data_IF_091763696841
#
_entry.id   IF_091763696841
#
_cell.length_a   1.000
_cell.length_b   1.000
_cell.length_c   1.000
_cell.angle_alpha   90.00
_cell.angle_beta   90.00
_cell.angle_gamma   90.00
#
_symmetry.space_group_name_H-M   'P 1'
#
loop_
_entity.id
_entity.type
_entity.pdbx_description
1 polymer ?
#
# COMPACT_ATOMS: atom_id res chain seq x y z
N UNK A 1 63.13 -24.05 -5.80
CA UNK A 1 61.56 -24.74 -4.97
C UNK A 1 60.78 -23.64 -5.02
N UNK A 2 59.98 -23.47 -6.65
CA UNK A 2 58.93 -22.20 -6.73
C UNK A 2 57.49 -22.75 -6.36
N UNK A 3 57.16 -21.92 -5.09
CA UNK A 3 55.69 -22.05 -4.66
C UNK A 3 54.76 -21.53 -5.64
N UNK A 4 54.00 -21.53 -6.57
CA UNK A 4 53.11 -21.28 -7.11
C UNK A 4 51.91 -20.85 -6.53
N UNK A 5 51.51 -19.53 -6.18
CA UNK A 5 50.25 -19.28 -5.55
C UNK A 5 48.97 -19.27 -6.41
N UNK A 6 47.98 -20.28 -6.61
CA UNK A 6 46.83 -20.06 -7.22
C UNK A 6 45.99 -19.43 -6.59
N UNK A 7 46.22 -18.05 -6.97
CA UNK A 7 44.72 -16.92 -7.20
C UNK A 7 43.86 -17.52 -7.61
N UNK A 8 42.01 -18.13 -6.99
CA UNK A 8 41.31 -18.76 -7.27
C UNK A 8 40.53 -17.21 -6.91
N UNK A 9 40.20 -16.73 -8.36
CA UNK A 9 39.26 -15.23 -8.63
C UNK A 9 37.47 -15.74 -8.24
N UNK A 10 37.27 -15.84 -7.48
CA UNK A 10 35.69 -15.80 -6.95
C UNK A 10 35.11 -14.47 -7.71
N UNK A 11 34.25 -15.00 -8.71
CA UNK A 11 33.10 -14.01 -9.17
C UNK A 11 32.49 -14.08 -7.97
N UNK A 12 32.00 -12.74 -7.61
CA UNK A 12 31.01 -12.44 -6.83
C UNK A 12 29.99 -12.07 -7.55
N UNK A 13 29.23 -13.23 -7.58
CA UNK A 13 27.54 -13.33 -8.38
C UNK A 13 26.76 -12.12 -7.86
N UNK A 14 26.92 -10.47 -8.41
CA UNK A 14 26.15 -9.92 -7.05
C UNK A 14 24.13 -10.56 -8.18
N UNK A 15 23.78 -11.44 -7.20
CA UNK A 15 22.30 -10.98 -7.69
C UNK A 15 21.16 -10.11 -7.72
N UNK A 16 21.24 -9.28 -7.99
CA UNK A 16 20.75 -7.73 -8.03
C UNK A 16 18.89 -8.82 -7.72
N UNK A 17 18.77 -9.09 -6.85
CA UNK A 17 16.75 -9.61 -6.91
C UNK A 17 16.15 -8.62 -7.05
N UNK A 18 15.87 -7.92 -8.11
CA UNK A 18 14.57 -6.79 -8.23
C UNK A 18 13.55 -7.32 -7.34
N UNK A 19 12.92 -6.43 -7.37
CA UNK A 19 11.36 -6.29 -6.79
C UNK A 19 10.90 -7.18 -7.45
N UNK A 20 9.29 -8.28 -6.76
CA UNK A 20 8.53 -8.87 -8.17
C UNK A 20 7.42 -8.02 -8.92
N UNK A 21 7.50 -8.92 -10.09
CA UNK A 21 6.61 -7.88 -10.96
C UNK A 21 4.48 -8.10 -10.00
N UNK A 22 4.57 -6.76 -9.98
CA UNK A 22 3.13 -6.79 -8.79
C UNK A 22 1.80 -7.67 -9.51
N UNK A 23 2.04 -7.75 -10.76
CA UNK A 23 0.94 -8.53 -11.40
C UNK A 23 1.40 -10.24 -11.27
N UNK A 24 2.13 -10.61 -10.81
CA UNK A 24 2.74 -11.76 -10.10
C UNK A 24 2.13 -12.49 -8.71
N UNK A 25 1.88 -11.43 -8.15
CA UNK A 25 2.01 -11.68 -6.21
C UNK A 25 0.28 -11.90 -6.33
N UNK A 26 0.66 -13.35 -5.44
CA UNK A 26 -0.95 -14.13 -4.93
C UNK A 26 -1.29 -13.33 -3.71
N UNK A 27 -2.83 -12.93 -4.10
CA UNK A 27 -3.39 -12.43 -3.23
C UNK A 27 -3.68 -13.12 -2.10
N UNK A 28 -3.63 -13.56 -0.94
CA UNK A 28 -3.93 -13.88 0.68
C UNK A 28 -5.64 -14.03 0.38
N UNK A 29 -5.84 -15.63 1.00
CA UNK A 29 -7.77 -15.43 1.34
C UNK A 29 -8.29 -14.39 2.04
N UNK A 30 -7.10 -13.84 2.79
CA UNK A 30 -8.14 -12.73 4.00
C UNK A 30 -8.31 -11.40 3.27
N UNK A 31 -8.06 -11.48 1.76
CA UNK A 31 -8.35 -10.16 1.73
C UNK A 31 -9.28 -10.83 0.45
N UNK A 32 -10.44 -9.81 0.57
CA UNK A 32 -11.48 -9.84 -0.59
C UNK A 32 -10.91 -8.94 -1.58
N UNK A 33 -11.13 -10.09 -2.67
CA UNK A 33 -11.02 -9.40 -4.52
C UNK A 33 -12.36 -8.76 -4.82
N UNK A 34 -12.88 -7.62 -4.90
CA UNK A 34 -13.92 -7.02 -5.85
C UNK A 34 -13.36 -5.80 -6.30
N UNK A 35 -12.50 -5.93 -7.61
CA UNK A 35 -12.06 -5.12 -8.80
C UNK A 35 -13.15 -3.80 -9.30
N UNK A 36 -13.30 -3.04 -9.44
CA UNK A 36 -14.08 -2.15 -10.16
C UNK A 36 -13.72 -2.02 -11.42
N UNK A 37 -14.85 -1.68 -12.05
CA UNK A 37 -14.88 -1.79 -13.81
C UNK A 37 -13.86 -0.85 -14.11
N UNK A 38 -13.19 -1.53 -15.09
CA UNK A 38 -11.63 -1.30 -16.03
C UNK A 38 -12.14 0.04 -16.98
N UNK A 39 -13.17 0.27 -17.41
CA UNK A 39 -14.03 1.23 -18.17
C UNK A 39 -14.39 2.14 -17.22
N UNK A 40 -14.24 2.43 -15.82
CA UNK A 40 -14.76 3.34 -14.72
C UNK A 40 -13.84 4.58 -14.94
N UNK A 41 -13.91 5.79 -14.46
CA UNK A 41 -13.31 7.00 -14.14
C UNK A 41 -11.99 6.65 -12.96
N UNK A 42 -12.27 5.90 -12.13
CA UNK A 42 -11.06 5.21 -11.36
C UNK A 42 -10.40 4.43 -11.76
N UNK A 43 -10.34 3.60 -12.73
CA UNK A 43 -9.42 2.33 -13.00
C UNK A 43 -9.00 2.63 -14.36
N UNK A 44 -8.20 3.16 -15.11
CA UNK A 44 -7.38 3.82 -15.96
C UNK A 44 -6.85 2.33 -16.69
N UNK A 45 -6.44 1.36 -15.96
CA UNK A 45 -5.92 -0.02 -15.92
C UNK A 45 -4.50 0.60 -16.76
N UNK A 46 -3.73 1.28 -16.60
CA UNK A 46 -2.13 1.62 -16.75
C UNK A 46 -1.74 0.61 -16.16
N UNK A 47 -0.57 0.13 -16.73
CA UNK A 47 0.45 -1.31 -16.05
C UNK A 47 1.04 -0.42 -14.72
N UNK A 48 1.44 -0.82 -13.58
CA UNK A 48 2.54 -0.87 -12.68
C UNK A 48 3.33 -1.96 -12.72
N UNK A 49 4.42 -1.61 -13.17
CA UNK A 49 5.94 -2.44 -13.52
C UNK A 49 6.65 -2.91 -12.01
N UNK A 50 6.51 -1.88 -10.96
CA UNK A 50 7.58 -1.32 -9.61
C UNK A 50 6.59 -1.06 -8.84
N UNK A 51 6.87 -1.71 -7.32
CA UNK A 51 6.70 -0.84 -6.25
C UNK A 51 7.59 -0.58 -5.60
N UNK A 52 7.44 0.89 -5.38
CA UNK A 52 8.76 1.18 -4.65
C UNK A 52 7.91 1.56 -3.49
N UNK A 53 7.07 2.42 -3.27
CA UNK A 53 6.32 2.83 -1.95
C UNK A 53 5.02 2.11 -1.74
N UNK A 54 4.62 2.56 -0.33
CA UNK A 54 3.00 1.57 -0.21
C UNK A 54 2.54 3.41 0.58
N UNK A 55 1.17 3.75 -0.47
CA UNK A 55 1.01 4.81 0.41
C UNK A 55 -0.65 4.79 1.58
N UNK A 56 -0.38 5.75 2.58
CA UNK A 56 -1.50 5.36 2.92
C UNK A 56 -2.22 6.74 3.87
N UNK A 57 -3.62 6.14 3.18
CA UNK A 57 -4.94 7.65 3.34
C UNK A 57 -5.40 6.86 4.09
N UNK A 58 -6.36 7.77 4.41
CA UNK A 58 -7.71 7.68 4.71
C UNK A 58 -9.14 8.36 3.81
N UNK A 59 -10.02 7.38 4.35
CA UNK A 59 -11.47 7.18 2.65
C UNK A 59 -12.31 9.24 3.25
N UNK A 60 -11.56 9.93 4.50
CA UNK A 60 -12.49 11.35 4.69
C UNK A 60 -14.01 11.52 4.78
N UNK A 61 -14.27 10.05 5.10
CA UNK A 61 -15.65 10.11 5.15
C UNK A 61 -15.95 9.04 6.23
N UNK A 62 -16.35 9.64 7.62
CA UNK A 62 -16.47 9.35 9.19
C UNK A 62 -17.45 8.44 8.88
N UNK A 63 -16.94 7.36 9.24
CA UNK A 63 -18.45 5.63 9.74
C UNK A 63 -18.85 5.39 8.36
N UNK A 64 -18.30 5.58 7.34
CA UNK A 64 -18.70 5.08 6.10
C UNK A 64 -17.52 3.00 5.99
N UNK A 65 -18.23 2.35 5.16
CA UNK A 65 -17.56 1.51 5.36
C UNK A 65 -16.80 0.56 3.83
N UNK A 66 -16.18 0.05 4.19
CA UNK A 66 -14.87 -0.45 3.21
C UNK A 66 -16.11 -0.77 1.63
N UNK A 67 -17.13 -1.26 1.59
CA UNK A 67 -17.91 -1.43 0.69
C UNK A 67 -18.82 -0.47 0.03
N UNK A 68 -18.70 0.86 0.99
CA UNK A 68 -19.21 1.93 0.36
C UNK A 68 -18.20 2.72 -0.27
N UNK A 69 -17.12 2.90 0.19
CA UNK A 69 -16.07 3.38 -0.62
C UNK A 69 -15.49 2.51 -1.88
N UNK A 70 -15.63 1.23 -1.54
CA UNK A 70 -15.50 0.77 -3.11
C UNK A 70 -16.57 0.91 -4.06
N UNK A 71 -17.70 1.03 -3.79
CA UNK A 71 -19.09 1.52 -4.61
C UNK A 71 -18.78 2.66 -4.93
N UNK A 72 -18.50 3.70 -4.15
CA UNK A 72 -18.35 5.01 -4.61
C UNK A 72 -16.57 5.00 -6.01
N UNK A 73 -15.71 4.46 -5.62
CA UNK A 73 -14.47 4.27 -6.28
C UNK A 73 -15.16 3.86 -7.84
N UNK A 74 -16.39 2.99 -8.01
CA UNK A 74 -16.67 2.33 -9.22
C UNK A 74 -18.21 3.55 -9.70
N UNK A 75 -18.22 4.27 -9.31
CA UNK A 75 -19.52 5.53 -9.47
C UNK A 75 -18.92 6.65 -10.60
N UNK A 76 -19.69 6.57 -11.54
CA UNK A 76 -18.99 7.84 -12.64
C UNK A 76 -18.88 8.80 -12.11
N UNK A 77 -19.34 9.29 -10.87
CA UNK A 77 -18.75 10.54 -9.86
C UNK A 77 -17.14 10.60 -9.17
N UNK A 78 -16.73 9.52 -9.21
CA UNK A 78 -15.53 9.52 -8.63
C UNK A 78 -14.20 9.77 -9.44
N UNK A 79 -13.04 10.08 -9.26
CA UNK A 79 -11.97 9.82 -10.44
C UNK A 79 -11.08 9.68 -9.16
N UNK A 80 -11.28 9.16 -8.48
CA UNK A 80 -10.51 8.05 -7.63
C UNK A 80 -10.62 6.80 -7.15
N UNK A 81 -9.25 6.21 -6.77
CA UNK A 81 -9.76 4.54 -6.35
C UNK A 81 -8.23 4.43 -5.72
N UNK A 82 -8.19 3.20 -4.89
CA UNK A 82 -6.77 2.63 -4.01
C UNK A 82 -7.11 1.23 -4.60
N UNK A 83 -5.94 0.64 -4.40
CA UNK A 83 -5.57 -0.50 -4.33
C UNK A 83 -6.47 -1.54 -3.79
N UNK A 84 -6.43 -0.96 -1.88
CA UNK A 84 -7.04 -1.62 -0.78
C UNK A 84 -7.69 -0.62 -0.35
N UNK A 85 -9.03 -0.94 -0.24
CA UNK A 85 -9.54 -0.65 1.27
C UNK A 85 -9.47 -1.21 2.58
N UNK A 86 -9.20 -0.62 4.07
CA UNK A 86 -9.27 -1.07 5.11
C UNK A 86 -10.92 -0.94 5.95
N UNK A 87 -11.18 -1.86 6.28
CA UNK A 87 -12.82 -1.09 6.75
C UNK A 87 -12.66 -0.95 8.04
N UNK A 88 -14.00 -1.02 8.65
CA UNK A 88 -14.02 -0.03 10.06
C UNK A 88 -13.76 -1.17 10.93
N UNK A 89 -14.46 -3.15 10.66
CA UNK A 89 -13.95 -3.67 11.52
C UNK A 89 -12.97 -4.85 10.81
N UNK A 90 -11.99 -4.56 10.37
CA UNK A 90 -10.78 -4.82 9.92
C UNK A 90 -10.83 -5.52 8.81
N UNK A 91 -12.16 -5.78 7.83
CA UNK A 91 -12.48 -6.10 6.64
C UNK A 91 -11.29 -5.39 5.26
N UNK A 92 -10.41 -6.23 4.38
CA UNK A 92 -9.91 -5.95 3.49
C UNK A 92 -10.46 -5.98 2.21
N UNK A 93 -10.15 -5.35 1.33
CA UNK A 93 -11.09 -5.22 0.20
C UNK A 93 -10.10 -4.18 -0.99
N UNK A 94 -9.82 -5.47 -2.24
CA UNK A 94 -8.75 -5.41 -3.33
C UNK A 94 -9.59 -4.63 -4.33
N UNK A 95 -9.51 -3.41 -4.61
CA UNK A 95 -10.69 -2.52 -5.71
C UNK A 95 -9.87 -2.64 -7.24
N UNK A 96 -8.07 -2.53 -7.23
CA UNK A 96 -7.30 -2.35 -7.96
C UNK A 96 -6.37 -3.26 -8.10
N UNK A 97 -6.28 -4.14 -8.89
CA UNK A 97 -4.92 -5.26 -9.18
C UNK A 97 -3.96 -4.35 -9.07
N UNK A 98 -2.68 -5.36 -8.21
CA UNK A 98 -1.31 -4.37 -8.10
C UNK A 98 -0.44 -4.37 -8.92
N UNK A 99 -0.79 -4.97 -10.35
CA UNK A 99 -0.35 -4.72 -11.32
C UNK A 99 -0.94 -3.80 -12.58
N UNK A 100 -1.80 -2.84 -11.73
CA UNK A 100 -2.18 -1.55 -12.60
C UNK A 100 -2.55 -0.51 -11.41
N UNK A 101 -1.87 0.78 -11.99
CA UNK A 101 -1.97 1.95 -11.23
C UNK A 101 -3.47 2.41 -11.08
N UNK A 102 -3.84 2.55 -9.50
CA UNK A 102 -4.83 3.42 -9.12
C UNK A 102 -4.82 4.98 -8.96
N UNK A 103 -5.97 5.34 -8.51
CA UNK A 103 -5.61 6.81 -8.84
C UNK A 103 -5.82 7.59 -7.61
N UNK A 104 -4.92 7.83 -6.36
CA UNK A 104 -5.08 8.13 -5.50
C UNK A 104 -3.98 8.74 -4.73
N UNK A 105 -2.53 8.80 -5.40
CA UNK A 105 -1.12 8.84 -4.75
C UNK A 105 -0.81 10.22 -6.53
N UNK A 106 -1.49 10.77 -6.74
CA UNK A 106 -1.05 11.65 -7.80
C UNK A 106 0.10 11.18 -8.83
N UNK A 107 1.28 11.88 -8.49
CA UNK A 107 2.49 11.76 -9.73
C UNK A 107 3.11 10.30 -9.21
N UNK A 108 2.69 9.86 -8.04
CA UNK A 108 2.90 8.48 -7.24
C UNK A 108 2.28 7.46 -7.68
N UNK A 109 1.46 7.71 -8.43
CA UNK A 109 0.66 6.68 -9.04
C UNK A 109 1.65 5.43 -10.01
N UNK A 110 1.58 5.78 -10.67
CA UNK A 110 3.18 4.65 -11.47
C UNK A 110 3.48 3.38 -10.42
N UNK A 111 4.23 3.97 -9.27
CA UNK A 111 4.87 2.71 -8.46
C UNK A 111 4.45 2.87 -7.07
N UNK A 112 3.41 3.44 -6.98
CA UNK A 112 3.40 3.01 -5.26
C UNK A 112 1.90 1.89 -4.87
N UNK A 113 1.86 1.11 -4.01
CA UNK A 113 0.56 0.56 -3.66
C UNK A 113 -0.60 1.58 -2.91
N UNK A 114 -1.76 2.14 -3.05
CA UNK A 114 -2.44 3.02 -2.17
C UNK A 114 -3.39 2.22 -1.69
N UNK A 115 -3.55 2.65 -0.35
CA UNK A 115 -4.37 1.89 0.58
C UNK A 115 -5.25 2.88 1.07
N UNK A 116 -6.63 2.99 1.29
CA UNK A 116 -7.65 3.66 2.02
C UNK A 116 -8.19 3.13 3.23
N UNK A 117 -8.31 3.84 4.26
CA UNK A 117 -8.73 3.14 5.61
C UNK A 117 -9.85 4.09 6.06
N UNK A 118 -10.87 3.52 6.62
CA UNK A 118 -12.05 3.74 6.99
C UNK A 118 -11.71 3.93 8.75
N UNK A 119 -12.42 5.36 9.01
CA UNK A 119 -12.12 5.76 9.96
C UNK A 119 -13.89 6.14 11.07
N UNK A 120 -13.86 5.69 12.09
CA UNK A 120 -15.12 5.66 12.77
C UNK A 120 -15.81 7.19 12.71
N UNK A 121 -14.87 8.61 12.94
CA UNK A 121 -15.50 9.51 13.28
C UNK A 121 -14.85 10.64 12.81
N UNK A 122 -14.93 11.93 12.75
CA UNK A 122 -14.03 13.29 12.43
C UNK A 122 -12.80 13.18 12.65
N UNK A 123 -11.91 12.65 13.82
CA UNK A 123 -11.01 13.04 13.83
C UNK A 123 -9.81 12.32 12.58
N UNK A 124 -10.36 10.96 12.52
CA UNK A 124 -9.40 10.47 11.79
C UNK A 124 -8.66 9.38 11.74
N UNK A 125 -8.90 9.45 13.36
CA UNK A 125 -8.07 8.02 14.16
C UNK A 125 -8.90 6.82 13.42
N UNK A 126 -7.98 5.36 13.63
CA UNK A 126 -8.44 4.37 13.15
C UNK A 126 -9.03 3.36 14.03
N UNK A 127 -9.79 2.80 13.43
CA UNK A 127 -10.69 1.78 15.13
C UNK A 127 -9.41 0.38 14.93
N UNK A 128 -9.34 0.22 16.15
CA UNK A 128 -8.22 -0.65 16.96
C UNK A 128 -8.41 -1.98 16.11
N UNK A 129 -9.83 -2.56 15.01
CA UNK A 129 -9.77 -3.27 13.95
C UNK A 129 -8.83 -2.91 12.69
N UNK A 130 -9.51 -1.40 12.12
CA UNK A 130 -9.08 -1.19 10.98
C UNK A 130 -6.92 -0.46 11.69
N UNK A 131 -7.07 -0.21 12.57
CA UNK A 131 -5.33 -0.54 12.33
C UNK A 131 -4.72 -1.63 12.48
N UNK A 132 -5.06 -3.02 13.34
CA UNK A 132 -4.40 -3.97 13.00
C UNK A 132 -4.66 -4.41 11.72
N UNK A 133 -5.68 -4.62 11.34
CA UNK A 133 -5.73 -4.98 9.71
C UNK A 133 -4.71 -3.66 8.80
N UNK A 134 -4.29 -2.67 9.24
CA UNK A 134 -3.44 -1.96 8.07
C UNK A 134 -2.14 -2.55 8.46
N UNK A 135 -2.09 -2.60 9.64
CA UNK A 135 -0.64 -3.16 9.80
C UNK A 135 -0.18 -4.55 9.58
N UNK A 136 -1.28 -5.69 9.49
CA UNK A 136 -1.49 -6.76 8.63
C UNK A 136 -1.15 -6.89 7.32
N UNK A 137 -1.91 -5.97 6.59
CA UNK A 137 -1.64 -5.47 5.38
C UNK A 137 -0.37 -4.74 4.67
N UNK A 138 0.63 -3.97 5.87
CA UNK A 138 1.63 -3.36 5.34
C UNK A 138 2.71 -4.62 5.19
N UNK A 139 2.94 -5.36 6.62
CA UNK A 139 3.50 -5.97 7.03
C UNK A 139 3.32 -6.95 5.08
N UNK A 140 2.62 -7.85 4.68
CA UNK A 140 2.37 -8.66 3.90
C UNK A 140 2.95 -8.27 2.78
N UNK A 141 2.12 -6.51 2.11
CA UNK A 141 2.92 -5.83 0.99
C UNK A 141 4.45 -5.33 1.41
N UNK A 142 5.08 -5.38 2.56
CA UNK A 142 6.46 -4.57 2.87
C UNK A 142 7.07 -6.47 2.09
N UNK A 143 6.38 -7.83 3.14
CA UNK A 143 7.63 -8.51 2.67
C UNK A 143 7.13 -8.99 0.80
N UNK A 144 6.21 -9.12 0.22
CA UNK A 144 5.95 -9.17 -0.94
C UNK A 144 6.85 -8.33 -1.97
N UNK A 145 6.91 -7.13 -1.74
CA UNK A 145 7.56 -6.16 -3.00
C UNK A 145 9.27 -6.22 -1.78
N UNK A 146 9.87 -6.62 -1.07
CA UNK A 146 10.97 -6.55 -0.65
C UNK A 146 11.10 -5.11 -0.26
N UNK A 147 10.29 -4.26 0.68
CA UNK A 147 10.40 -3.22 1.32
C UNK A 147 10.57 -3.04 2.79
N UNK A 148 10.69 -1.91 3.48
CA UNK A 148 11.07 -2.43 4.67
C UNK A 148 9.80 -0.66 5.56
N UNK A 149 9.89 -0.52 6.23
CA UNK A 149 9.08 0.41 7.07
C UNK A 149 9.11 1.68 6.51
N UNK A 150 10.66 2.32 5.67
CA UNK A 150 10.82 3.61 5.11
C UNK A 150 10.39 3.90 4.40
N UNK A 151 9.51 2.71 3.55
CA UNK A 151 9.03 2.74 2.12
C UNK A 151 7.16 2.76 2.37
N UNK A 152 6.66 3.22 3.83
CA UNK A 152 5.48 3.56 4.13
C UNK A 152 5.55 5.13 4.12
N UNK A 153 4.78 5.06 3.32
CA UNK A 153 5.02 6.77 3.42
C UNK A 153 3.20 7.11 3.43
N UNK A 154 2.74 8.52 3.82
CA UNK A 154 1.43 8.95 4.09
C UNK A 154 1.54 9.89 2.54
N UNK A 155 -0.07 9.98 2.39
CA UNK A 155 -0.60 10.70 1.31
C UNK A 155 0.28 12.53 1.22
N UNK A 156 0.02 13.05 2.58
CA UNK A 156 0.91 13.86 3.02
C UNK A 156 2.36 14.25 2.69
N UNK A 157 3.16 13.08 2.22
CA UNK A 157 4.81 12.75 2.06
C UNK A 157 4.41 13.29 0.74
N UNK A 158 3.38 13.02 -0.13
CA UNK A 158 3.78 12.54 -1.67
C UNK A 158 3.15 14.59 -1.95
N UNK A 159 2.21 15.11 -1.16
CA UNK A 159 1.37 16.47 -2.00
C UNK A 159 1.61 17.65 -0.70
N UNK A 160 1.69 17.14 0.67
CA UNK A 160 1.53 18.28 1.38
C UNK A 160 -0.06 17.87 1.80
N UNK A 161 -1.22 17.18 1.39
CA UNK A 161 -2.11 17.25 1.43
C UNK A 161 -2.41 16.56 3.15
N UNK A 162 -3.79 17.24 3.67
CA UNK A 162 -3.91 16.55 5.40
C UNK A 162 -4.70 14.81 5.37
N UNK A 163 -3.36 13.89 4.62
CA UNK A 163 -4.12 12.89 4.18
C UNK A 163 -2.58 11.93 4.85
N UNK A 164 -3.15 10.58 5.68
CA UNK A 164 -4.17 10.70 6.85
C UNK A 164 -4.21 11.47 7.42
N UNK A 165 -5.24 12.11 7.84
CA UNK A 165 -5.50 13.38 8.93
C UNK A 165 -4.92 13.61 10.13
N UNK A 166 -5.27 12.31 10.93
CA UNK A 166 -5.09 11.71 12.23
C UNK A 166 -3.39 11.78 12.30
N UNK A 167 -2.83 11.05 11.80
CA UNK A 167 -1.14 10.92 11.76
C UNK A 167 -0.66 11.59 10.87
N UNK A 168 -1.45 12.47 10.42
CA UNK A 168 -0.46 13.79 10.15
C UNK A 168 -0.63 14.67 11.16
N UNK A 169 -1.47 15.24 11.90
CA UNK A 169 -1.86 16.28 13.02
C UNK A 169 -0.70 15.45 14.79
N UNK A 170 -0.97 14.12 14.54
CA UNK A 170 -0.01 13.27 15.40
C UNK A 170 1.16 12.48 14.82
N UNK A 171 2.16 13.25 14.33
CA UNK A 171 3.41 12.50 13.86
C UNK A 171 3.72 11.38 14.92
N UNK A 172 3.91 11.36 15.85
CA UNK A 172 4.28 10.31 17.15
C UNK A 172 3.48 9.26 17.16
N UNK A 173 1.73 9.20 16.63
CA UNK A 173 1.79 8.00 16.36
C UNK A 173 1.46 7.65 14.74
N UNK A 174 2.27 8.37 13.98
CA UNK A 174 2.51 7.64 12.49
C UNK A 174 3.72 6.87 12.78
N UNK A 175 4.72 7.41 13.19
CA UNK A 175 6.07 6.92 13.87
C UNK A 175 5.91 5.46 14.66
N UNK A 176 4.88 5.84 16.00
CA UNK A 176 4.43 3.88 16.45
C UNK A 176 3.79 3.29 15.58
N UNK A 177 2.99 3.54 14.66
CA UNK A 177 2.47 2.39 13.38
C UNK A 177 3.81 2.03 12.45
N UNK A 178 4.74 2.88 12.20
CA UNK A 178 6.14 2.22 11.38
C UNK A 178 7.15 1.00 12.34
N UNK A 179 6.98 2.11 13.44
CA UNK A 179 7.88 1.10 14.25
C UNK A 179 6.95 -0.81 14.78
N UNK A 180 5.45 -0.16 14.73
CA UNK A 180 4.91 -1.62 15.10
C UNK A 180 4.93 -2.40 13.94
N UNK A 181 5.16 -2.09 12.84
CA UNK A 181 5.21 -2.54 11.56
C UNK A 181 6.43 -3.21 11.48
N UNK A 182 7.84 -2.57 11.65
CA UNK A 182 9.21 -2.57 11.45
C UNK A 182 9.52 -3.96 12.28
N UNK A 183 8.64 -4.34 13.58
CA UNK A 183 8.95 -5.11 14.59
C UNK A 183 8.36 -6.38 14.08
N UNK A 184 7.45 -6.82 12.94
CA UNK A 184 7.21 -7.58 12.70
C UNK A 184 7.29 -7.94 10.89
N UNK A 185 8.53 -7.41 10.54
CA UNK A 185 9.10 -7.56 9.66
C UNK A 185 10.59 -8.00 9.37
#
# INVERSE_FOLDING_TARGET
>A
MAILLVVAFGAVTWFHYSSPDPESVAVPDWIEQDFIAKDGHSRTGFEMHKVKDIVVHYVANPGSTAAANRSYFNSPNSNTSAHFIVGLQGEIIQCVPMGEQSSASNQRNPDTISIEVCHPDATGEFSIPSYNALVKLLVWLCHEFRLDESNIIRHYDVTGKLCPKYYVEHPEEWERLLNYVKERL
#
